data_IF_474742632842
#
_entry.id   IF_474742632842
#
_cell.length_a   1.000
_cell.length_b   1.000
_cell.length_c   1.000
_cell.angle_alpha   90.00
_cell.angle_beta   90.00
_cell.angle_gamma   90.00
#
_symmetry.space_group_name_H-M   'P 1'
#
loop_
_entity.id
_entity.type
_entity.pdbx_description
1 polymer ?
#
# COMPACT_ATOMS: atom_id res chain seq x y z
N UNK A 1 -129.44 -17.95 -8.17
CA UNK A 1 -130.15 -18.89 -7.84
C UNK A 1 -129.02 -19.49 -7.44
N UNK A 2 -128.02 -20.25 -8.45
CA UNK A 2 -127.30 -21.38 -8.27
C UNK A 2 -126.24 -21.54 -7.16
N UNK A 3 -125.78 -20.60 -7.08
CA UNK A 3 -124.58 -20.21 -5.86
C UNK A 3 -125.09 -20.46 -4.72
N UNK A 4 -126.35 -19.89 -4.38
CA UNK A 4 -127.06 -20.18 -3.24
C UNK A 4 -127.69 -21.58 -2.75
N UNK A 5 -127.88 -22.35 -3.66
CA UNK A 5 -128.09 -23.65 -3.79
C UNK A 5 -127.11 -24.75 -3.47
N UNK A 6 -125.80 -24.42 -4.34
CA UNK A 6 -124.75 -25.11 -3.61
C UNK A 6 -124.19 -24.80 -2.18
N UNK A 7 -124.54 -23.77 -1.88
CA UNK A 7 -123.90 -22.87 -0.68
C UNK A 7 -124.68 -23.61 0.04
N UNK A 8 -126.21 -24.10 0.24
CA UNK A 8 -126.70 -25.22 1.09
C UNK A 8 -126.69 -26.17 0.80
N UNK A 9 -126.59 -26.57 -0.06
CA UNK A 9 -125.92 -28.33 -0.56
C UNK A 9 -124.76 -28.63 0.25
N UNK A 10 -123.79 -27.74 0.13
CA UNK A 10 -122.49 -28.08 0.60
C UNK A 10 -122.72 -27.96 2.41
N UNK A 11 -123.76 -26.93 3.03
CA UNK A 11 -124.05 -26.65 4.16
C UNK A 11 -125.02 -28.02 4.65
N UNK A 12 -126.14 -28.35 3.95
CA UNK A 12 -126.46 -29.35 4.39
C UNK A 12 -125.43 -31.14 4.15
N UNK A 13 -124.53 -31.03 3.34
CA UNK A 13 -123.93 -31.96 3.35
C UNK A 13 -122.75 -32.50 4.60
N UNK A 14 -122.20 -30.57 4.99
CA UNK A 14 -121.39 -30.96 6.11
C UNK A 14 -122.74 -30.93 7.56
N UNK A 15 -123.91 -30.53 7.69
CA UNK A 15 -124.58 -31.04 8.69
C UNK A 15 -124.96 -32.61 8.94
N UNK A 16 -125.08 -33.28 7.83
CA UNK A 16 -125.29 -34.60 7.47
C UNK A 16 -123.96 -35.62 7.90
N UNK A 17 -122.56 -34.80 7.59
CA UNK A 17 -121.56 -35.41 7.95
C UNK A 17 -121.52 -35.21 9.46
N UNK A 18 -121.43 -34.22 10.14
CA UNK A 18 -121.76 -33.97 11.43
C UNK A 18 -122.97 -35.17 12.12
N UNK A 19 -123.59 -35.24 11.96
CA UNK A 19 -124.93 -35.80 12.92
C UNK A 19 -124.08 -37.13 12.57
N UNK A 20 -123.76 -37.47 11.50
CA UNK A 20 -123.24 -39.18 11.13
C UNK A 20 -122.02 -39.20 12.07
N UNK A 21 -121.29 -38.16 12.24
CA UNK A 21 -119.79 -38.51 13.12
C UNK A 21 -120.56 -38.30 14.92
N UNK A 22 -121.47 -38.01 15.00
CA UNK A 22 -122.01 -37.60 16.16
C UNK A 22 -122.85 -39.34 16.61
N UNK A 23 -123.32 -40.06 15.90
CA UNK A 23 -123.98 -40.98 16.22
C UNK A 23 -123.64 -42.33 16.02
N UNK A 24 -122.39 -41.88 15.27
CA UNK A 24 -121.02 -42.76 15.68
C UNK A 24 -120.50 -42.86 16.60
N UNK A 25 -120.08 -41.81 17.21
CA UNK A 25 -119.35 -40.86 18.46
C UNK A 25 -120.47 -42.03 19.76
N UNK A 26 -121.62 -41.44 19.66
CA UNK A 26 -122.71 -41.72 20.71
C UNK A 26 -122.84 -43.50 21.02
N UNK A 27 -122.92 -43.86 19.59
CA UNK A 27 -122.34 -45.54 19.39
C UNK A 27 -121.83 -46.22 19.59
N UNK A 28 -120.36 -45.72 19.99
CA UNK A 28 -118.87 -45.96 20.62
C UNK A 28 -118.99 -45.57 22.21
N UNK A 29 -119.41 -44.32 22.44
CA UNK A 29 -119.49 -44.76 23.92
C UNK A 29 -120.55 -45.48 24.53
N UNK A 30 -122.02 -45.77 24.06
CA UNK A 30 -122.75 -46.63 25.00
C UNK A 30 -121.71 -48.34 24.49
N UNK A 31 -121.05 -48.29 23.74
CA UNK A 31 -120.43 -49.71 23.40
C UNK A 31 -119.11 -49.72 25.04
N UNK A 32 -118.99 -48.47 24.84
CA UNK A 32 -117.83 -48.95 25.73
C UNK A 32 -118.28 -48.71 27.29
N UNK A 33 -119.54 -48.24 27.42
CA UNK A 33 -120.08 -48.00 28.77
C UNK A 33 -120.85 -49.45 29.26
N UNK A 34 -121.20 -50.54 27.85
CA UNK A 34 -121.40 -51.87 28.40
C UNK A 34 -120.35 -52.83 28.44
N UNK A 35 -118.96 -52.37 28.48
CA UNK A 35 -117.66 -53.07 29.16
C UNK A 35 -118.06 -53.13 30.44
N UNK A 36 -117.57 -54.67 30.88
CA UNK A 36 -116.98 -54.82 32.55
C UNK A 36 -116.00 -54.20 32.59
N UNK A 37 -115.83 -53.78 33.89
CA UNK A 37 -114.80 -52.96 34.71
C UNK A 37 -113.17 -53.61 34.43
N UNK A 38 -113.00 -54.55 34.40
CA UNK A 38 -111.48 -55.27 33.91
C UNK A 38 -111.49 -54.38 32.87
N UNK A 39 -112.22 -54.65 31.82
CA UNK A 39 -111.86 -54.50 30.43
C UNK A 39 -111.66 -53.03 29.86
N UNK A 40 -112.62 -52.23 30.55
CA UNK A 40 -112.42 -50.61 30.91
C UNK A 40 -110.68 -50.53 31.42
N UNK A 41 -110.47 -50.67 33.25
CA UNK A 41 -108.99 -51.08 33.08
C UNK A 41 -108.30 -50.91 31.99
N UNK A 42 -108.04 -52.36 31.45
CA UNK A 42 -107.36 -52.89 30.45
C UNK A 42 -106.91 -52.09 29.52
N UNK A 43 -107.94 -51.08 29.01
CA UNK A 43 -108.41 -50.44 28.26
C UNK A 43 -107.02 -48.82 28.18
N UNK A 44 -107.85 -48.21 29.50
CA UNK A 44 -107.15 -47.23 30.32
C UNK A 44 -105.49 -47.58 30.43
N UNK A 45 -105.23 -48.54 31.07
CA UNK A 45 -103.59 -49.24 30.75
C UNK A 45 -102.93 -48.91 29.20
N UNK A 46 -103.66 -49.74 28.83
CA UNK A 46 -103.77 -49.77 27.56
C UNK A 46 -103.34 -47.55 26.59
N UNK A 47 -103.98 -47.23 27.05
CA UNK A 47 -103.89 -45.93 26.58
C UNK A 47 -102.53 -45.21 27.37
N UNK A 48 -102.35 -45.64 28.89
CA UNK A 48 -101.27 -45.07 29.48
C UNK A 48 -99.74 -45.75 28.46
N UNK A 49 -99.82 -47.05 28.24
CA UNK A 49 -98.85 -47.74 27.92
C UNK A 49 -98.78 -47.06 26.75
N UNK A 50 -99.31 -46.72 25.57
CA UNK A 50 -99.30 -46.23 23.94
C UNK A 50 -98.97 -44.72 23.94
N UNK A 51 -99.03 -44.09 25.31
CA UNK A 51 -98.48 -42.63 25.77
C UNK A 51 -97.50 -42.68 25.67
N UNK A 52 -96.56 -43.69 26.92
CA UNK A 52 -95.17 -44.06 27.05
C UNK A 52 -94.44 -44.22 26.36
N UNK A 53 -94.87 -45.16 25.37
CA UNK A 53 -94.31 -46.13 24.51
C UNK A 53 -93.86 -44.80 22.82
N UNK A 54 -95.18 -44.25 22.82
CA UNK A 54 -94.95 -42.41 22.29
C UNK A 54 -93.59 -41.97 22.49
N UNK A 55 -93.69 -41.39 24.08
CA UNK A 55 -92.41 -40.61 24.40
C UNK A 55 -91.08 -41.81 24.47
N UNK A 56 -91.32 -42.54 24.68
CA UNK A 56 -90.21 -43.66 24.86
C UNK A 56 -89.32 -43.51 23.23
N UNK A 57 -90.10 -43.81 22.08
CA UNK A 57 -90.07 -43.94 20.71
C UNK A 57 -89.60 -42.46 19.99
N UNK A 58 -89.71 -41.48 20.76
CA UNK A 58 -88.99 -39.60 20.66
C UNK A 58 -88.35 -39.65 21.06
N UNK A 59 -87.81 -40.53 22.61
CA UNK A 59 -86.33 -40.31 23.11
C UNK A 59 -85.27 -41.06 22.28
N UNK A 60 -85.73 -42.22 22.27
CA UNK A 60 -84.94 -42.97 21.07
C UNK A 60 -84.61 -42.59 19.30
N UNK A 61 -85.42 -41.77 19.21
CA UNK A 61 -85.00 -40.48 17.91
C UNK A 61 -83.90 -39.34 18.42
N UNK A 62 -83.90 -38.91 19.37
CA UNK A 62 -83.90 -38.16 19.54
C UNK A 62 -81.92 -38.36 19.88
N UNK A 63 -82.28 -39.70 20.98
CA UNK A 63 -80.71 -40.22 21.10
C UNK A 63 -80.48 -40.52 19.91
N UNK A 64 -80.68 -41.29 18.83
CA UNK A 64 -80.22 -41.89 17.84
C UNK A 64 -79.86 -40.58 16.79
N UNK A 65 -80.64 -39.48 16.76
CA UNK A 65 -79.88 -37.91 15.79
C UNK A 65 -78.72 -37.98 16.90
N UNK A 66 -78.44 -37.33 18.00
CA UNK A 66 -77.57 -37.06 18.71
C UNK A 66 -76.41 -38.48 18.60
N UNK A 67 -76.36 -39.63 18.54
CA UNK A 67 -75.77 -40.20 18.31
C UNK A 67 -75.06 -39.97 16.95
N UNK A 68 -75.91 -39.91 15.97
CA UNK A 68 -75.40 -40.13 14.65
C UNK A 68 -74.33 -38.82 14.37
N UNK A 69 -75.05 -37.55 15.06
CA UNK A 69 -73.86 -36.49 15.30
C UNK A 69 -72.82 -36.65 16.07
N UNK A 70 -72.72 -36.96 17.04
CA UNK A 70 -71.56 -37.51 17.62
C UNK A 70 -70.67 -38.09 16.85
N UNK A 71 -70.79 -39.25 15.98
CA UNK A 71 -70.56 -40.25 15.12
C UNK A 71 -69.69 -39.37 14.19
N UNK A 72 -70.47 -38.60 13.35
CA UNK A 72 -70.05 -37.97 11.94
C UNK A 72 -68.88 -36.67 12.71
N UNK A 73 -69.17 -36.11 14.12
CA UNK A 73 -68.04 -35.15 14.44
C UNK A 73 -66.61 -36.05 14.84
N UNK A 74 -67.16 -37.49 15.76
CA UNK A 74 -65.58 -38.42 15.91
C UNK A 74 -65.01 -38.73 14.65
N UNK A 75 -65.30 -38.69 13.21
CA UNK A 75 -65.24 -39.62 11.97
C UNK A 75 -64.30 -38.29 12.03
N UNK A 76 -64.92 -36.88 11.77
CA UNK A 76 -64.05 -35.50 11.46
C UNK A 76 -63.01 -35.38 12.49
N UNK A 77 -63.22 -35.64 13.54
CA UNK A 77 -61.75 -35.40 14.57
C UNK A 77 -60.69 -36.24 14.24
N UNK A 78 -60.82 -37.73 14.28
CA UNK A 78 -60.18 -38.71 13.64
C UNK A 78 -59.12 -38.31 12.10
N UNK A 79 -60.22 -37.96 10.81
CA UNK A 79 -59.51 -37.10 10.03
C UNK A 79 -58.73 -36.43 10.51
N UNK A 80 -58.31 -35.02 11.01
CA UNK A 80 -58.56 -33.86 11.70
C UNK A 80 -56.87 -34.24 12.25
N UNK A 81 -56.61 -35.25 13.45
CA UNK A 81 -55.87 -35.98 13.42
C UNK A 81 -55.15 -36.42 13.21
N UNK A 82 -55.57 -37.29 12.03
CA UNK A 82 -53.76 -37.71 11.41
C UNK A 82 -53.72 -36.80 10.09
N UNK A 83 -54.58 -35.69 9.88
CA UNK A 83 -53.88 -34.73 8.95
C UNK A 83 -52.82 -34.31 9.55
N UNK A 84 -52.79 -33.60 10.63
CA UNK A 84 -52.45 -32.95 11.82
C UNK A 84 -50.62 -33.75 12.14
N UNK A 85 -50.71 -35.05 12.81
CA UNK A 85 -49.62 -35.88 12.34
C UNK A 85 -49.03 -35.54 11.33
N UNK A 86 -49.87 -35.61 9.85
CA UNK A 86 -48.63 -36.27 8.92
C UNK A 86 -47.83 -34.59 8.54
N UNK A 87 -48.98 -33.27 9.15
CA UNK A 87 -48.06 -32.08 8.70
C UNK A 87 -47.27 -31.70 10.16
N UNK A 88 -47.25 -32.40 11.22
CA UNK A 88 -46.32 -32.68 11.95
C UNK A 88 -44.71 -33.13 11.51
N UNK A 89 -45.05 -34.45 10.86
CA UNK A 89 -44.24 -35.39 10.62
C UNK A 89 -43.21 -34.17 9.24
N UNK A 90 -43.85 -33.58 8.63
CA UNK A 90 -43.68 -33.18 7.24
C UNK A 90 -43.00 -31.97 7.86
N UNK A 91 -43.25 -31.05 8.88
CA UNK A 91 -42.23 -30.34 9.44
C UNK A 91 -41.15 -30.14 10.04
N UNK A 92 -41.02 -31.61 10.79
CA UNK A 92 -40.24 -32.32 11.99
C UNK A 92 -39.03 -32.69 10.56
N UNK A 93 -39.09 -32.96 9.22
CA UNK A 93 -38.44 -33.73 7.96
C UNK A 93 -37.80 -32.08 7.49
N UNK A 94 -38.89 -31.54 7.38
CA UNK A 94 -38.12 -29.78 6.53
C UNK A 94 -37.08 -28.94 7.42
N UNK A 95 -37.63 -29.16 8.97
CA UNK A 95 -36.99 -28.82 9.82
C UNK A 95 -35.70 -29.77 10.03
N UNK A 96 -35.34 -30.79 10.46
CA UNK A 96 -34.33 -31.74 10.13
C UNK A 96 -32.94 -31.30 8.72
N UNK A 97 -33.79 -31.03 7.53
CA UNK A 97 -32.91 -30.65 6.54
C UNK A 97 -32.29 -29.08 6.55
N UNK A 98 -33.52 -28.10 6.80
CA UNK A 98 -33.06 -26.72 7.24
C UNK A 98 -32.02 -26.71 8.01
N UNK A 99 -31.68 -27.99 9.30
CA UNK A 99 -30.75 -27.43 10.54
C UNK A 99 -29.49 -28.44 9.77
N UNK A 100 -29.49 -29.56 9.13
CA UNK A 100 -28.54 -29.78 8.35
C UNK A 100 -27.57 -28.60 7.30
N UNK A 101 -28.32 -28.07 6.52
CA UNK A 101 -28.18 -26.80 5.58
C UNK A 101 -27.13 -25.88 6.36
N UNK A 102 -28.26 -25.74 7.42
CA UNK A 102 -27.53 -24.58 8.45
C UNK A 102 -26.26 -24.40 9.09
N UNK A 103 -26.17 -26.31 9.63
CA UNK A 103 -24.98 -26.82 10.26
C UNK A 103 -23.70 -26.99 8.84
N UNK A 104 -24.20 -26.88 7.73
CA UNK A 104 -23.29 -26.90 6.62
C UNK A 104 -22.42 -25.71 6.19
N UNK A 105 -23.52 -24.52 5.83
CA UNK A 105 -23.20 -23.12 5.76
C UNK A 105 -22.30 -22.43 6.46
N UNK A 106 -22.60 -22.67 8.15
CA UNK A 106 -21.83 -22.25 9.40
C UNK A 106 -20.62 -23.12 9.09
N UNK A 107 -20.32 -24.12 8.96
CA UNK A 107 -19.06 -24.60 8.36
C UNK A 107 -18.23 -24.07 7.08
N UNK A 108 -18.81 -23.62 6.67
CA UNK A 108 -18.47 -23.08 5.61
C UNK A 108 -18.12 -21.37 6.31
N UNK A 109 -19.11 -20.63 6.85
CA UNK A 109 -18.42 -19.69 6.99
C UNK A 109 -17.48 -19.75 8.06
N UNK A 110 -17.32 -20.52 9.22
CA UNK A 110 -16.31 -20.33 10.03
C UNK A 110 -14.92 -21.32 9.68
N UNK A 111 -14.86 -21.91 8.06
CA UNK A 111 -13.72 -22.19 7.11
C UNK A 111 -13.37 -20.81 6.54
N UNK A 112 -13.91 -20.05 5.92
CA UNK A 112 -13.88 -18.85 5.54
C UNK A 112 -13.45 -17.98 6.07
N UNK A 113 -14.08 -17.73 7.73
CA UNK A 113 -13.28 -16.65 8.93
C UNK A 113 -11.51 -17.56 8.94
N UNK A 114 -11.38 -18.65 9.26
CA UNK A 114 -10.37 -18.77 9.62
C UNK A 114 -9.37 -18.53 8.08
N UNK A 115 -9.35 -18.96 7.23
CA UNK A 115 -8.70 -18.57 6.03
C UNK A 115 -8.55 -16.95 5.96
N UNK A 116 -9.67 -15.87 6.35
CA UNK A 116 -9.04 -14.46 6.17
C UNK A 116 -8.48 -14.47 7.32
N UNK A 117 -8.35 -14.71 8.24
CA UNK A 117 -8.14 -14.79 9.67
C UNK A 117 -6.56 -14.94 9.34
N UNK A 118 -6.16 -15.97 8.72
CA UNK A 118 -4.62 -16.32 8.39
C UNK A 118 -4.49 -15.49 7.25
N UNK A 119 -4.68 -15.16 6.48
CA UNK A 119 -4.52 -13.82 5.11
C UNK A 119 -3.79 -12.76 5.85
N UNK A 120 -5.12 -12.45 6.84
CA UNK A 120 -4.54 -10.92 6.96
C UNK A 120 -3.18 -11.27 8.07
N UNK A 121 -3.54 -11.81 8.55
CA UNK A 121 -1.99 -12.27 9.82
C UNK A 121 -0.70 -12.63 8.96
N UNK A 122 -0.72 -13.27 8.21
CA UNK A 122 0.31 -13.72 7.22
C UNK A 122 0.88 -11.98 6.47
N UNK A 123 -0.17 -11.23 6.24
CA UNK A 123 -0.32 -10.05 5.22
C UNK A 123 0.62 -9.08 6.61
N UNK A 124 -0.35 -8.81 7.53
CA UNK A 124 0.68 -8.08 8.45
C UNK A 124 1.89 -8.26 9.23
N UNK A 125 2.25 -9.68 9.03
CA UNK A 125 3.69 -10.25 9.61
C UNK A 125 4.51 -9.61 7.95
N UNK A 126 4.22 -10.02 6.95
CA UNK A 126 5.08 -9.80 5.91
C UNK A 126 4.87 -7.95 5.54
N UNK A 127 4.02 -7.04 6.27
CA UNK A 127 4.19 -5.62 5.93
C UNK A 127 4.99 -5.08 6.95
N UNK A 128 5.25 -6.26 7.94
CA UNK A 128 6.23 -5.77 9.34
C UNK A 128 7.32 -5.83 9.21
N UNK A 129 7.91 -7.11 8.49
CA UNK A 129 9.14 -7.57 7.99
C UNK A 129 9.74 -6.55 6.85
N UNK A 130 8.81 -6.20 5.93
CA UNK A 130 9.02 -5.23 4.67
C UNK A 130 9.59 -3.68 5.33
N UNK A 131 9.00 -3.50 5.79
CA UNK A 131 8.84 -2.25 6.93
C UNK A 131 10.06 -2.10 7.73
N UNK A 132 10.33 -2.91 8.51
CA UNK A 132 11.26 -3.47 9.11
C UNK A 132 12.85 -3.55 8.25
N UNK A 133 12.74 -4.15 7.31
CA UNK A 133 13.66 -4.66 5.88
C UNK A 133 14.11 -2.53 5.56
N UNK A 134 13.01 -1.69 5.10
CA UNK A 134 12.91 -1.17 4.53
C UNK A 134 13.72 0.41 5.49
N UNK A 135 13.34 0.19 6.96
CA UNK A 135 13.85 1.20 7.36
C UNK A 135 15.29 0.72 8.14
N UNK A 136 15.57 -0.11 8.19
CA UNK A 136 17.16 -0.68 7.97
C UNK A 136 18.25 -0.19 6.66
N UNK A 137 17.30 -0.64 5.90
CA UNK A 137 18.31 0.42 4.36
C UNK A 137 17.80 2.11 4.39
N UNK A 138 17.30 2.56 4.93
CA UNK A 138 17.25 4.11 4.83
C UNK A 138 18.20 4.27 5.88
N UNK A 139 18.41 4.00 7.44
CA UNK A 139 18.90 3.88 7.90
C UNK A 139 20.52 4.00 7.56
N UNK A 140 20.73 2.84 6.65
CA UNK A 140 22.13 2.30 6.14
C UNK A 140 22.83 3.34 5.11
N UNK A 141 21.53 3.87 4.50
CA UNK A 141 21.70 5.15 3.50
C UNK A 141 22.09 6.23 3.96
N UNK A 142 21.04 6.84 5.13
CA UNK A 142 21.79 8.07 5.68
C UNK A 142 22.93 7.96 6.21
N UNK A 143 23.34 7.06 6.82
CA UNK A 143 25.18 6.93 7.55
C UNK A 143 25.87 7.16 6.35
N UNK A 144 25.36 6.41 5.12
CA UNK A 144 26.69 6.74 4.10
C UNK A 144 26.23 7.23 3.24
N UNK A 145 25.28 8.22 3.22
CA UNK A 145 25.20 9.32 2.38
C UNK A 145 25.68 10.67 3.68
N UNK A 146 25.57 10.47 4.91
CA UNK A 146 26.39 11.58 5.91
C UNK A 146 27.79 11.13 5.84
N UNK A 147 28.28 10.05 5.58
CA UNK A 147 30.00 9.72 5.46
C UNK A 147 30.23 10.62 4.05
N UNK A 148 29.74 9.95 3.03
CA UNK A 148 30.12 10.65 2.39
C UNK A 148 30.14 12.30 1.86
N UNK A 149 29.20 12.97 2.56
CA UNK A 149 29.56 14.62 2.63
C UNK A 149 30.56 14.56 3.51
N UNK A 150 30.43 13.70 4.53
CA UNK A 150 32.15 14.73 5.05
C UNK A 150 33.65 14.32 4.31
N UNK A 151 33.40 13.01 3.93
CA UNK A 151 34.42 12.79 2.82
C UNK A 151 34.71 13.86 1.31
N UNK A 152 33.59 14.27 0.96
CA UNK A 152 33.83 15.31 -0.18
C UNK A 152 34.59 16.72 0.88
N UNK A 153 33.98 16.49 1.75
CA UNK A 153 34.31 18.26 2.79
C UNK A 153 35.86 18.32 2.99
N UNK A 154 36.56 17.03 3.43
CA UNK A 154 37.79 16.32 3.64
C UNK A 154 38.82 16.31 2.12
N UNK A 155 38.06 16.34 1.65
CA UNK A 155 38.78 16.12 0.00
C UNK A 155 39.26 17.59 -0.90
N UNK A 156 38.24 18.00 -0.43
CA UNK A 156 38.04 19.62 -0.60
C UNK A 156 39.18 20.13 0.09
N UNK A 157 39.21 20.25 1.13
CA UNK A 157 40.30 20.69 2.12
C UNK A 157 41.34 20.27 1.53
N UNK A 158 41.70 19.06 1.42
CA UNK A 158 42.96 18.37 0.87
C UNK A 158 43.25 19.08 -0.73
N UNK A 159 42.41 19.36 -1.68
CA UNK A 159 42.52 19.65 -2.90
C UNK A 159 42.98 21.52 -2.67
N UNK A 160 42.31 22.25 -1.75
CA UNK A 160 42.46 23.46 -1.92
C UNK A 160 43.76 24.02 -1.11
N UNK A 161 44.22 22.72 -0.34
CA UNK A 161 45.92 22.47 0.25
C UNK A 161 47.08 22.52 -0.76
N UNK A 162 46.68 21.58 -1.91
CA UNK A 162 47.40 21.22 -3.00
C UNK A 162 47.64 22.08 -3.90
N UNK A 163 46.41 23.30 -4.36
CA UNK A 163 46.00 24.07 -5.03
C UNK A 163 47.04 25.35 -4.42
N UNK A 164 47.11 25.30 -3.36
CA UNK A 164 47.85 26.59 -2.28
C UNK A 164 49.22 26.30 -2.61
N UNK A 165 49.84 24.62 -2.59
CA UNK A 165 51.11 24.51 -2.62
C UNK A 165 51.64 24.90 -3.91
N UNK A 166 50.64 24.40 -4.66
CA UNK A 166 51.41 24.23 -6.23
C UNK A 166 51.17 25.68 -6.75
N UNK A 167 50.59 26.43 -6.51
CA UNK A 167 51.13 28.55 -6.61
C UNK A 167 52.06 29.02 -5.89
N UNK A 168 52.20 28.35 -4.50
CA UNK A 168 53.57 28.76 -3.92
C UNK A 168 54.73 27.91 -4.95
N UNK A 169 54.71 27.09 -5.15
CA UNK A 169 56.06 26.41 -6.16
C UNK A 169 56.17 27.22 -6.99
N UNK A 170 55.14 27.75 -8.28
CA UNK A 170 54.95 28.25 -8.98
C UNK A 170 55.46 29.80 -8.51
N UNK A 171 55.27 30.30 -7.89
CA UNK A 171 55.45 31.87 -7.63
C UNK A 171 57.24 31.59 -6.73
N UNK A 172 57.95 30.55 -6.27
CA UNK A 172 59.20 30.58 -5.61
C UNK A 172 60.30 30.05 -7.05
N UNK A 173 59.66 29.52 -7.48
CA UNK A 173 60.24 29.09 -9.10
C UNK A 173 60.45 30.41 -9.79
N UNK A 174 58.85 31.33 -10.02
CA UNK A 174 59.24 32.36 -11.21
C UNK A 174 60.54 33.30 -10.23
N UNK A 175 60.58 33.15 -9.08
CA UNK A 175 61.42 34.23 -8.03
C UNK A 175 62.89 33.93 -8.23
N UNK A 176 62.97 32.65 -8.45
CA UNK A 176 64.64 31.99 -9.02
C UNK A 176 64.93 32.46 -10.89
N UNK A 177 63.68 31.99 -11.44
CA UNK A 177 64.03 32.48 -12.58
C UNK A 177 64.40 33.90 -12.56
N UNK A 178 63.63 34.43 -11.93
CA UNK A 178 63.84 36.41 -12.08
C UNK A 178 65.27 36.51 -11.90
N UNK A 179 65.77 36.16 -10.99
CA UNK A 179 67.07 36.05 -9.81
C UNK A 179 68.30 35.66 -10.65
N UNK A 180 68.15 34.48 -11.15
CA UNK A 180 69.21 34.21 -12.71
C UNK A 180 69.02 34.96 -13.53
N UNK A 181 67.84 35.13 -14.61
CA UNK A 181 68.25 36.68 -15.16
C UNK A 181 68.83 37.68 -14.87
N UNK A 182 68.66 38.29 -13.74
CA UNK A 182 69.28 39.38 -13.11
C UNK A 182 70.82 39.12 -12.79
N UNK A 183 70.93 37.78 -12.36
CA UNK A 183 72.19 37.54 -12.17
C UNK A 183 73.14 37.54 -13.26
N UNK A 184 72.74 36.70 -14.48
CA UNK A 184 73.53 36.65 -16.29
C UNK A 184 73.36 37.97 -16.46
N UNK A 185 72.49 39.28 -16.33
CA UNK A 185 72.78 40.72 -16.69
C UNK A 185 73.84 41.22 -16.12
N UNK A 186 73.90 40.87 -14.56
CA UNK A 186 74.36 41.76 -14.23
C UNK A 186 76.35 41.27 -14.30
N UNK A 187 76.38 39.98 -14.52
CA UNK A 187 77.91 39.08 -14.75
C UNK A 187 78.03 39.72 -16.69
N UNK A 188 76.98 39.59 -17.35
CA UNK A 188 76.75 40.13 -19.36
C UNK A 188 77.38 41.82 -18.67
N UNK A 189 76.93 42.33 -17.96
CA UNK A 189 77.70 43.60 -17.50
C UNK A 189 78.78 44.01 -16.74
N UNK A 190 79.30 43.44 -15.92
CA UNK A 190 80.84 43.04 -15.90
C UNK A 190 81.73 42.76 -17.10
N UNK A 191 81.19 42.07 -17.61
CA UNK A 191 82.03 41.31 -18.76
C UNK A 191 82.52 42.61 -19.91
N UNK A 192 81.04 42.68 -20.18
CA UNK A 192 80.84 44.11 -21.07
C UNK A 192 81.93 45.29 -20.65
N UNK A 193 81.55 45.43 -19.17
CA UNK A 193 82.52 46.36 -18.56
C UNK A 193 84.18 45.99 -18.29
N UNK A 194 84.50 44.92 -18.17
CA UNK A 194 85.83 44.52 -18.42
C UNK A 194 86.62 44.80 -19.61
N UNK A 195 85.37 44.20 -20.99
CA UNK A 195 86.21 44.05 -22.17
C UNK A 195 85.78 46.01 -22.68
N UNK A 196 85.51 46.64 -22.21
CA UNK A 196 85.43 47.92 -22.58
C UNK A 196 87.13 48.56 -21.84
N UNK A 197 87.18 48.28 -20.60
CA UNK A 197 88.79 48.54 -19.76
C UNK A 197 89.71 47.79 -20.40
N UNK A 198 89.49 46.81 -20.79
CA UNK A 198 90.84 45.98 -21.83
C UNK A 198 90.47 46.77 -23.57
N UNK A 199 89.67 46.85 -23.90
CA UNK A 199 89.67 48.01 -25.26
C UNK A 199 90.22 49.27 -25.26
N UNK A 200 89.75 49.85 -23.96
CA UNK A 200 90.61 51.12 -23.45
C UNK A 200 92.00 50.92 -23.40
N UNK A 201 92.49 50.08 -22.96
CA UNK A 201 94.27 49.26 -22.09
C UNK A 201 94.53 49.22 -23.71
N UNK A 202 93.57 48.48 -24.92
CA UNK A 202 94.17 48.30 -26.07
C UNK A 202 94.09 49.63 -27.16
N UNK A 203 92.91 50.02 -26.92
CA UNK A 203 93.06 51.51 -27.75
C UNK A 203 93.85 52.62 -27.32
N UNK A 204 95.17 52.81 -26.11
CA UNK A 204 96.32 53.55 -25.51
C UNK A 204 97.71 52.98 -26.15
N UNK A 205 97.40 51.95 -27.10
CA UNK A 205 98.94 51.42 -27.70
C UNK A 205 98.21 50.98 -29.12
N UNK A 206 98.24 52.16 -29.94
CA UNK A 206 98.48 52.20 -31.35
C UNK A 206 100.17 51.45 -31.67
N UNK A 207 99.58 51.19 -32.92
CA UNK A 207 100.33 51.24 -34.45
C UNK A 207 101.16 49.80 -35.08
N UNK A 208 101.21 49.70 -36.43
CA UNK A 208 101.62 48.76 -37.05
C UNK A 208 101.46 47.21 -37.26
N UNK A 209 100.51 46.65 -38.02
CA UNK A 209 100.74 46.80 -39.41
C UNK A 209 101.27 45.06 -39.67
N UNK A 210 101.38 44.16 -40.55
CA UNK A 210 100.49 43.95 -41.83
C UNK A 210 100.74 42.70 -42.32
N UNK A 211 99.81 42.33 -43.38
CA UNK A 211 99.92 41.43 -44.21
C UNK A 211 100.05 39.81 -43.26
N UNK A 212 100.15 38.62 -44.08
CA UNK A 212 99.05 38.55 -45.60
C UNK A 212 99.04 36.76 -45.06
N UNK A 213 98.04 36.52 -44.80
CA UNK A 213 97.78 34.91 -46.46
C UNK A 213 96.48 34.13 -46.78
N UNK A 214 96.38 33.74 -47.65
CA UNK A 214 95.15 32.98 -47.63
C UNK A 214 94.79 31.71 -47.84
N UNK A 215 93.16 31.44 -47.80
CA UNK A 215 92.65 30.09 -47.99
C UNK A 215 93.05 28.56 -47.33
N UNK A 216 92.07 27.78 -47.63
CA UNK A 216 90.97 27.96 -47.47
C UNK A 216 89.70 26.31 -46.93
N UNK A 217 88.51 26.63 -47.69
CA UNK A 217 87.68 26.09 -46.99
C UNK A 217 87.78 24.63 -46.72
N UNK A 218 86.75 23.63 -46.00
CA UNK A 218 86.42 22.46 -46.22
C UNK A 218 85.48 22.18 -44.47
N UNK A 219 84.13 21.84 -44.94
CA UNK A 219 82.99 20.68 -45.37
C UNK A 219 82.48 19.93 -43.85
N UNK A 220 81.30 19.79 -43.47
CA UNK A 220 80.59 19.26 -42.66
C UNK A 220 79.36 19.12 -41.85
N UNK A 221 78.48 18.83 -42.31
CA UNK A 221 77.48 18.92 -41.94
C UNK A 221 77.05 18.24 -40.44
N UNK A 222 76.11 18.44 -39.37
CA UNK A 222 75.19 17.41 -39.11
C UNK A 222 74.19 18.12 -37.74
N UNK A 223 72.74 18.43 -38.09
CA UNK A 223 71.89 18.28 -37.13
C UNK A 223 72.30 18.68 -35.48
N UNK A 224 71.21 19.81 -34.96
CA UNK A 224 70.28 19.27 -34.39
C UNK A 224 68.85 20.25 -33.80
N UNK A 225 67.57 19.53 -34.37
CA UNK A 225 66.52 20.03 -34.12
C UNK A 225 65.92 20.15 -32.70
N UNK A 226 66.11 21.22 -31.69
CA UNK A 226 65.55 21.98 -30.71
C UNK A 226 64.76 23.39 -30.91
N UNK A 227 63.63 22.72 -30.80
CA UNK A 227 62.83 23.87 -30.10
C UNK A 227 63.00 24.92 -29.60
N UNK A 228 63.13 26.19 -30.83
CA UNK A 228 63.02 27.73 -30.25
C UNK A 228 61.91 28.32 -29.59
N UNK A 229 62.01 28.11 -28.30
CA UNK A 229 60.85 28.96 -27.58
C UNK A 229 61.71 30.30 -27.86
N UNK A 230 60.83 31.19 -28.51
CA UNK A 230 61.80 32.96 -28.49
C UNK A 230 60.91 33.72 -27.34
N UNK A 231 61.39 34.04 -25.87
CA UNK A 231 60.97 35.16 -25.24
C UNK A 231 61.61 36.35 -26.51
N UNK A 232 60.64 36.97 -26.68
CA UNK A 232 60.91 38.88 -27.36
C UNK A 232 60.82 39.84 -25.81
N UNK A 233 62.34 39.70 -25.57
CA UNK A 233 62.33 40.82 -25.01
C UNK A 233 63.87 42.25 -25.66
N UNK A 234 63.59 42.88 -25.42
CA UNK A 234 63.94 44.32 -26.24
C UNK A 234 65.19 44.28 -26.45
N UNK A 235 66.54 44.18 -27.38
CA UNK A 235 67.69 45.14 -27.57
C UNK A 235 68.52 44.82 -27.06
N UNK A 236 68.77 43.62 -26.83
CA UNK A 236 70.54 43.62 -26.07
C UNK A 236 70.70 42.05 -26.69
N UNK A 237 72.17 41.79 -27.11
CA UNK A 237 72.47 40.45 -27.52
C UNK A 237 72.39 39.48 -26.76
N UNK A 238 71.68 38.55 -26.70
CA UNK A 238 71.13 37.34 -25.75
C UNK A 238 72.38 36.55 -25.95
N UNK A 239 73.27 36.91 -24.74
CA UNK A 239 74.40 35.90 -24.59
C UNK A 239 73.78 34.88 -24.17
N UNK A 240 74.40 33.54 -24.76
CA UNK A 240 73.89 32.19 -24.87
C UNK A 240 75.46 31.34 -23.22
N UNK A 241 74.52 31.22 -22.69
CA UNK A 241 75.29 30.18 -21.14
C UNK A 241 76.39 29.65 -22.25
N UNK A 242 76.40 28.55 -22.77
CA UNK A 242 77.40 28.61 -23.81
C UNK A 242 78.31 29.01 -23.90
N UNK A 243 77.85 30.68 -24.35
CA UNK A 243 79.56 31.45 -24.73
C UNK A 243 80.28 31.97 -23.41
N UNK A 244 79.91 31.59 -22.57
CA UNK A 244 80.98 32.06 -20.98
C UNK A 244 81.60 30.91 -20.70
N UNK A 245 83.03 31.29 -20.55
CA UNK A 245 83.88 30.42 -20.29
C UNK A 245 83.97 29.81 -18.95
N UNK A 246 84.42 28.68 -18.45
CA UNK A 246 84.38 27.47 -17.48
C UNK A 246 85.00 28.44 -15.97
N UNK A 247 85.23 29.56 -16.15
CA UNK A 247 85.87 30.68 -14.82
C UNK A 247 84.45 30.81 -14.69
N UNK A 248 83.86 31.91 -15.51
CA UNK A 248 82.76 32.76 -15.37
C UNK A 248 81.51 31.87 -15.32
N UNK A 249 81.25 30.70 -15.50
CA UNK A 249 80.06 29.68 -15.19
C UNK A 249 79.99 29.13 -13.47
N UNK A 250 81.78 28.88 -13.22
CA UNK A 250 81.36 28.89 -11.82
C UNK A 250 81.53 30.16 -10.97
N UNK A 251 81.81 31.24 -11.26
CA UNK A 251 81.42 32.57 -10.34
C UNK A 251 79.89 32.92 -10.79
N UNK A 252 78.97 32.87 -11.80
CA UNK A 252 77.79 32.74 -11.66
C UNK A 252 77.52 31.53 -10.33
N UNK A 253 77.51 30.55 -10.38
CA UNK A 253 77.14 28.93 -9.61
C UNK A 253 78.09 29.66 -8.11
N UNK A 254 78.86 30.27 -7.65
CA UNK A 254 79.52 30.83 -6.48
C UNK A 254 78.26 31.58 -5.85
N UNK A 255 78.25 32.85 -7.02
CA UNK A 255 77.69 34.02 -6.52
C UNK A 255 75.87 33.38 -6.25
N UNK A 256 75.42 33.03 -7.30
CA UNK A 256 73.66 32.13 -6.84
C UNK A 256 74.31 31.34 -5.31
N UNK A 257 74.72 30.52 -5.13
CA UNK A 257 75.22 29.99 -3.55
C UNK A 257 75.38 30.34 -2.69
N UNK A 258 75.84 31.64 -3.06
CA UNK A 258 76.23 32.82 -1.88
C UNK A 258 74.85 33.74 -1.65
N UNK A 259 74.43 33.64 -2.48
CA UNK A 259 73.46 34.36 -2.54
C UNK A 259 72.01 33.67 -2.21
N UNK A 260 71.90 32.71 -2.10
CA UNK A 260 70.70 31.69 -1.91
C UNK A 260 70.78 31.57 -0.19
N UNK A 261 72.11 31.25 0.19
CA UNK A 261 72.58 30.94 1.57
C UNK A 261 72.26 32.27 2.41
N UNK A 262 72.39 33.90 1.82
CA UNK A 262 71.82 34.58 2.33
C UNK A 262 70.57 35.10 2.76
N UNK A 263 69.67 34.32 2.39
CA UNK A 263 68.01 35.22 2.02
C UNK A 263 67.35 34.41 3.50
N UNK A 264 66.73 35.06 4.50
CA UNK A 264 66.70 34.32 5.24
C UNK A 264 65.30 33.60 5.15
N UNK A 265 65.04 31.83 6.06
CA UNK A 265 64.25 31.28 5.99
C UNK A 265 62.83 32.34 6.15
N UNK A 266 61.73 32.00 5.68
CA UNK A 266 60.47 32.70 5.89
C UNK A 266 59.89 31.85 7.13
N UNK A 267 59.45 32.72 8.01
CA UNK A 267 59.61 32.22 9.59
C UNK A 267 58.20 31.55 9.89
N UNK A 268 58.35 30.67 10.12
CA UNK A 268 57.54 29.09 10.70
C UNK A 268 55.80 29.49 11.05
N UNK A 269 55.82 30.87 11.61
CA UNK A 269 54.39 31.04 12.40
C UNK A 269 53.09 31.74 11.55
N UNK A 270 53.11 30.94 10.43
CA UNK A 270 52.05 30.82 9.76
C UNK A 270 51.38 29.33 9.55
N UNK A 271 51.82 27.86 9.95
CA UNK A 271 51.67 27.26 9.39
C UNK A 271 50.56 26.13 10.32
N UNK A 272 50.10 26.88 11.46
CA UNK A 272 49.13 26.40 12.18
C UNK A 272 47.86 27.61 12.69
N UNK A 273 47.31 27.27 12.59
CA UNK A 273 45.83 27.86 13.20
C UNK A 273 45.30 26.50 14.25
N UNK A 274 46.13 26.64 15.55
CA UNK A 274 45.23 25.76 16.10
C UNK A 274 43.53 26.76 16.74
N UNK A 275 42.83 25.49 16.43
CA UNK A 275 41.72 25.32 17.14
C UNK A 275 40.90 24.22 16.87
N UNK A 276 40.97 23.70 18.01
CA UNK A 276 39.59 22.48 17.33
C UNK A 276 38.35 22.76 18.47
N UNK A 277 37.00 23.67 17.90
CA UNK A 277 36.51 23.44 18.68
C UNK A 277 35.49 22.51 18.42
N UNK A 278 35.14 21.26 19.17
CA UNK A 278 34.51 20.58 19.00
C UNK A 278 32.96 21.03 19.61
N UNK A 279 31.84 21.00 19.28
CA UNK A 279 30.79 21.15 19.95
C UNK A 279 29.70 20.99 18.25
N UNK A 280 28.63 20.02 18.87
CA UNK A 280 27.31 19.84 17.81
C UNK A 280 27.40 18.81 16.65
#
# INVERSE_FOLDING_TARGET
MERRFLEEKSRLQSEYKQQLAEVQKSSQEQAVERLDASTKKILFENRRLAAELKLQVRETDELQAAHQSLEAANRRLKQEVALNEQHIKECAKQGHRRNKENGELSSKVRSLERYVSSATREFDRERGALAATDRKKAAEAELDAAGLRQLVRLKTRELANVKRLAALVLQKRSEVEIFLLESIEQVRAEISLRHADGERRLTRGSSHGGSSQRLPSIGGTVASQASRVVFKSNGEEAVDLRDLSWEEREQVLRLLFSKINASPPPSESAFFPTQIDADA
#
